data_IF_942439602459
#
_entry.id   IF_942439602459
#
_cell.length_a   1.000
_cell.length_b   1.000
_cell.length_c   1.000
_cell.angle_alpha   90.00
_cell.angle_beta   90.00
_cell.angle_gamma   90.00
#
_symmetry.space_group_name_H-M   'P 1'
#
loop_
_entity.id
_entity.type
_entity.pdbx_description
1 polymer ?
#
# COMPACT_ATOMS: atom_id res chain seq x y z
N UNK A 1 -5.10 16.95 0.97
CA UNK A 1 -4.51 16.47 -0.14
C UNK A 1 -4.32 15.56 0.09
N UNK A 2 -4.23 14.32 -0.75
CA UNK A 2 -3.33 13.16 -0.13
C UNK A 2 -2.06 13.06 -0.75
N UNK A 3 -1.48 12.94 -0.21
CA UNK A 3 0.49 12.44 -0.22
C UNK A 3 0.54 11.39 -0.56
N UNK A 4 1.22 10.86 -1.67
CA UNK A 4 1.66 9.72 -2.53
C UNK A 4 3.31 10.04 -2.11
N UNK A 5 4.21 9.23 -1.62
CA UNK A 5 5.07 8.90 -1.69
C UNK A 5 5.93 7.43 -1.47
N UNK A 6 7.13 6.73 -1.89
CA UNK A 6 7.31 5.74 -2.13
C UNK A 6 8.99 5.86 -1.06
N UNK A 7 8.98 7.00 -0.85
CA UNK A 7 10.39 6.99 -0.48
C UNK A 7 11.12 8.52 0.25
N UNK A 8 10.75 8.91 1.60
CA UNK A 8 10.94 9.84 2.38
C UNK A 8 11.83 10.79 1.73
N UNK A 9 13.39 10.12 1.57
CA UNK A 9 14.40 10.79 1.00
C UNK A 9 14.13 11.58 0.01
N UNK A 10 13.32 11.01 -1.21
CA UNK A 10 12.87 11.74 -2.62
C UNK A 10 12.12 13.13 -2.28
N UNK A 11 11.49 13.26 -1.43
CA UNK A 11 11.69 14.30 -1.00
C UNK A 11 12.43 15.80 -0.61
N UNK A 12 14.26 15.33 -0.89
CA UNK A 12 14.79 16.31 -0.74
C UNK A 12 14.77 16.98 -2.00
N UNK A 13 14.81 18.16 -1.84
CA UNK A 13 15.25 18.76 -3.21
C UNK A 13 16.72 18.42 -3.66
N UNK A 14 16.86 18.37 -4.97
CA UNK A 14 17.84 18.42 -5.90
C UNK A 14 18.77 19.61 -5.60
N UNK A 15 19.85 19.42 -5.71
CA UNK A 15 20.96 20.62 -5.75
C UNK A 15 20.84 21.12 -6.80
N UNK A 16 20.44 20.32 -7.94
CA UNK A 16 19.86 21.01 -9.34
C UNK A 16 18.72 21.77 -9.81
N UNK A 17 17.97 21.71 -8.93
CA UNK A 17 16.45 22.17 -9.15
C UNK A 17 16.91 23.78 -8.26
N UNK A 18 16.86 24.71 -9.00
CA UNK A 18 17.34 25.93 -8.95
C UNK A 18 16.30 26.83 -7.68
N UNK A 19 16.46 27.77 -6.61
CA UNK A 19 15.54 28.00 -5.39
C UNK A 19 14.39 27.83 -6.22
N UNK A 20 13.06 27.40 -5.18
CA UNK A 20 12.05 27.54 -5.59
C UNK A 20 11.51 29.51 -5.68
N UNK A 21 11.51 29.46 -7.23
CA UNK A 21 11.24 31.10 -6.99
C UNK A 21 10.21 31.32 -6.20
N UNK A 22 10.22 32.68 -5.24
CA UNK A 22 9.43 32.99 -4.31
C UNK A 22 7.81 33.24 -4.84
N UNK A 23 6.98 32.26 -4.98
CA UNK A 23 6.07 32.59 -5.74
C UNK A 23 4.71 33.76 -4.59
N UNK A 24 5.53 33.68 -3.05
CA UNK A 24 5.06 34.25 -2.23
C UNK A 24 4.15 35.78 -2.99
N UNK A 25 5.09 36.31 -3.66
CA UNK A 25 5.13 37.59 -4.18
C UNK A 25 4.82 38.31 -5.60
N UNK A 26 3.94 37.17 -6.05
CA UNK A 26 3.40 37.19 -7.39
C UNK A 26 1.80 37.21 -7.38
N UNK A 27 1.35 38.02 -7.71
CA UNK A 27 -0.26 38.43 -7.73
C UNK A 27 -0.93 36.89 -8.25
N UNK A 28 -1.61 36.44 -7.28
CA UNK A 28 -2.76 35.48 -8.15
C UNK A 28 -3.38 35.60 -8.58
N UNK A 29 -3.87 35.91 -10.12
CA UNK A 29 -4.94 36.51 -11.21
C UNK A 29 -5.94 35.13 -11.23
N UNK A 30 -5.75 33.80 -11.54
CA UNK A 30 -6.80 32.50 -11.58
C UNK A 30 -7.05 31.93 -10.32
N UNK A 31 -8.26 31.30 -9.99
CA UNK A 31 -8.29 30.24 -9.17
C UNK A 31 -7.63 28.97 -9.53
N UNK A 32 -7.19 28.80 -10.87
CA UNK A 32 -5.62 27.82 -10.69
C UNK A 32 -4.98 27.90 -10.17
N UNK A 33 -4.20 29.40 -10.29
CA UNK A 33 -2.90 29.49 -9.88
C UNK A 33 -3.29 29.41 -8.30
N UNK A 34 -4.01 30.24 -7.55
CA UNK A 34 -4.25 30.17 -6.40
C UNK A 34 -4.21 27.91 -5.84
N UNK A 35 -5.04 27.64 -7.01
CA UNK A 35 -5.30 26.00 -6.39
C UNK A 35 -4.02 25.33 -6.36
N UNK A 36 -3.42 26.02 -7.44
CA UNK A 36 -1.67 24.93 -7.67
C UNK A 36 -0.54 25.77 -6.48
N UNK A 37 -0.27 27.08 -6.31
CA UNK A 37 0.16 27.24 -4.83
C UNK A 37 -0.33 26.88 -3.83
N UNK A 38 -1.77 26.40 -3.09
CA UNK A 38 -1.99 25.40 -2.10
C UNK A 38 -1.79 24.23 -1.90
N UNK A 39 -1.76 22.92 -3.31
CA UNK A 39 -0.83 21.98 -3.51
C UNK A 39 0.70 22.14 -3.18
N UNK A 40 1.65 23.38 -3.80
CA UNK A 40 2.80 23.34 -3.64
C UNK A 40 3.24 23.50 -1.95
N UNK A 41 2.67 24.41 -1.43
CA UNK A 41 2.51 24.45 -0.15
C UNK A 41 2.01 23.35 0.64
N UNK A 42 0.87 23.01 0.60
CA UNK A 42 0.63 21.23 1.12
C UNK A 42 1.87 20.61 0.87
N UNK A 43 2.60 20.74 -0.36
CA UNK A 43 3.57 19.19 -0.65
C UNK A 43 4.59 19.78 0.41
N UNK A 44 4.94 20.59 0.62
CA UNK A 44 6.36 21.21 0.61
C UNK A 44 6.06 20.57 2.53
N UNK A 45 5.13 21.32 3.16
CA UNK A 45 4.75 21.40 4.36
C UNK A 45 4.64 19.83 5.17
N UNK A 46 4.04 18.88 4.14
CA UNK A 46 4.11 17.24 4.23
C UNK A 46 5.33 16.68 3.90
N UNK A 47 6.20 17.03 3.01
CA UNK A 47 7.49 16.81 2.88
C UNK A 47 8.38 16.90 4.00
N UNK A 48 8.40 18.23 5.04
CA UNK A 48 8.59 17.93 6.36
C UNK A 48 8.55 17.02 7.35
N UNK A 49 6.91 16.89 7.53
CA UNK A 49 6.61 16.36 8.32
C UNK A 49 7.09 15.02 8.00
N UNK A 50 6.90 14.25 6.97
CA UNK A 50 6.91 12.93 6.79
C UNK A 50 8.78 12.56 6.52
N UNK A 51 9.54 13.42 6.30
CA UNK A 51 11.24 13.39 6.41
C UNK A 51 11.27 13.36 8.38
N UNK A 52 10.51 14.29 9.04
CA UNK A 52 10.89 14.22 10.90
C UNK A 52 10.37 12.76 10.85
N UNK A 53 9.43 13.09 10.74
CA UNK A 53 8.87 11.34 11.45
C UNK A 53 9.68 10.26 11.25
N UNK A 54 10.36 9.98 9.89
CA UNK A 54 11.22 9.28 9.42
C UNK A 54 12.80 9.14 10.23
N UNK A 55 12.82 10.54 10.09
CA UNK A 55 14.36 10.47 10.88
C UNK A 55 14.11 10.66 11.91
N UNK A 56 13.19 10.98 12.49
CA UNK A 56 13.15 9.95 14.29
C UNK A 56 12.41 9.01 14.79
N UNK A 57 12.31 8.01 13.67
CA UNK A 57 11.73 6.82 13.86
C UNK A 57 12.91 5.73 14.23
N UNK A 58 12.87 4.86 14.91
CA UNK A 58 13.63 3.50 14.92
C UNK A 58 12.66 2.36 15.55
N UNK A 59 13.02 1.06 15.09
CA UNK A 59 12.57 0.02 15.70
C UNK A 59 13.63 -0.63 15.24
N UNK A 60 13.40 -2.07 16.17
CA UNK A 60 14.42 -3.29 16.62
C UNK A 60 13.32 -4.56 15.49
N UNK A 61 11.93 -3.86 15.18
CA UNK A 61 11.34 -5.01 14.96
C UNK A 61 11.68 -5.57 13.22
N UNK A 62 11.87 -6.47 13.11
CA UNK A 62 12.05 -7.16 11.93
C UNK A 62 11.05 -7.42 10.55
N UNK A 63 11.12 -6.91 9.99
CA UNK A 63 10.06 -6.74 8.91
C UNK A 63 10.15 -7.23 8.01
N UNK A 64 11.32 -8.45 7.95
CA UNK A 64 11.40 -9.60 7.22
C UNK A 64 12.49 -9.17 5.50
N UNK A 65 13.11 -9.76 4.69
CA UNK A 65 13.38 -8.62 3.69
C UNK A 65 13.00 -8.16 2.59
N UNK A 66 11.47 -7.94 2.71
CA UNK A 66 10.54 -6.88 1.71
C UNK A 66 9.47 -5.95 2.73
N UNK A 67 10.34 -5.50 3.40
CA UNK A 67 9.50 -4.62 4.47
C UNK A 67 8.63 -3.82 3.76
N UNK A 68 8.93 -3.63 2.43
CA UNK A 68 7.77 -2.57 1.82
C UNK A 68 7.79 -1.08 2.50
N UNK A 69 6.98 -0.64 2.56
CA UNK A 69 7.14 0.72 3.23
C UNK A 69 6.46 0.92 4.17
N UNK A 70 6.33 -0.18 4.62
CA UNK A 70 5.44 -0.02 6.23
C UNK A 70 6.33 -0.05 7.50
N UNK A 71 7.48 0.12 7.91
CA UNK A 71 8.42 1.02 8.55
C UNK A 71 7.70 2.04 8.43
N UNK A 72 8.08 3.04 7.56
CA UNK A 72 7.74 4.55 7.02
C UNK A 72 5.87 4.89 7.71
N UNK A 73 5.07 4.08 6.95
CA UNK A 73 3.81 4.30 7.73
C UNK A 73 3.71 3.90 9.16
N UNK A 74 4.57 3.06 9.68
CA UNK A 74 4.45 2.71 11.33
C UNK A 74 5.18 4.40 12.00
N UNK A 75 6.02 5.10 11.49
CA UNK A 75 7.05 6.52 11.33
C UNK A 75 5.55 7.50 11.16
N UNK A 76 5.06 7.28 10.70
CA UNK A 76 4.00 8.81 10.26
C UNK A 76 3.12 8.78 11.04
N UNK A 77 2.77 7.35 11.65
CA UNK A 77 0.88 7.03 12.58
C UNK A 77 1.89 7.60 13.87
N UNK A 78 3.36 6.72 14.36
CA UNK A 78 4.04 6.85 15.58
C UNK A 78 3.72 8.89 15.79
N UNK A 79 4.59 9.34 14.46
CA UNK A 79 4.42 11.05 14.74
C UNK A 79 3.02 11.70 15.18
N UNK A 80 2.23 11.30 14.84
CA UNK A 80 1.03 11.81 14.99
C UNK A 80 0.58 12.52 13.73
N UNK A 81 0.99 11.73 12.72
CA UNK A 81 0.23 12.25 11.30
C UNK A 81 -1.43 12.59 11.30
N UNK A 82 -1.83 13.42 10.72
CA UNK A 82 -3.48 13.93 10.39
C UNK A 82 -3.69 12.98 9.21
N UNK A 83 -2.96 11.90 8.76
CA UNK A 83 -3.27 11.28 7.25
C UNK A 83 -3.85 9.55 8.38
N UNK A 84 -5.01 9.70 7.31
CA UNK A 84 -6.01 8.40 7.82
C UNK A 84 -5.94 7.41 6.99
N UNK A 85 -5.43 7.47 5.44
CA UNK A 85 -5.76 6.05 4.45
C UNK A 85 -3.82 5.98 4.55
N UNK A 86 -3.18 5.34 4.04
CA UNK A 86 -2.03 5.16 3.45
C UNK A 86 -2.25 3.87 2.77
N UNK A 87 -1.24 3.80 1.51
CA UNK A 87 -1.50 3.13 0.48
C UNK A 87 0.16 2.42 0.46
N UNK A 88 0.12 1.58 0.12
CA UNK A 88 1.39 0.86 0.18
C UNK A 88 1.17 -0.58 -0.99
N UNK A 89 2.24 -0.64 -1.65
CA UNK A 89 1.91 -1.55 -3.32
C UNK A 89 3.57 -2.14 -2.63
N UNK A 90 3.17 -3.59 -3.23
CA UNK A 90 4.27 -4.16 -3.36
C UNK A 90 5.04 -4.13 -4.98
N UNK A 91 6.22 -3.93 -4.86
CA UNK A 91 6.74 -3.23 -5.79
C UNK A 91 6.88 -3.97 -7.10
N UNK A 92 7.52 -3.15 -8.02
CA UNK A 92 7.80 -3.86 -9.40
C UNK A 92 6.60 -5.54 -10.32
N UNK A 93 5.90 -5.22 -10.02
CA UNK A 93 4.61 -5.97 -10.47
C UNK A 93 5.17 -7.13 -9.97
N UNK A 94 5.47 -7.61 -8.61
CA UNK A 94 5.93 -8.92 -8.46
C UNK A 94 5.23 -10.24 -8.04
N UNK A 95 3.62 -10.16 -7.83
CA UNK A 95 2.68 -10.71 -8.06
C UNK A 95 2.04 -11.25 -9.43
N UNK A 96 2.40 -10.24 -10.09
CA UNK A 96 2.25 -10.36 -11.97
C UNK A 96 2.82 -11.79 -11.94
N UNK A 97 2.54 -13.12 -11.81
CA UNK A 97 3.35 -14.25 -12.00
C UNK A 97 2.83 -15.03 -13.13
N UNK A 98 3.18 -14.73 -14.35
CA UNK A 98 2.68 -15.99 -15.35
C UNK A 98 3.77 -17.04 -15.62
N UNK A 99 4.96 -17.02 -15.13
CA UNK A 99 5.71 -17.95 -15.51
C UNK A 99 6.23 -18.81 -14.17
N UNK A 100 6.25 -20.25 -13.80
CA UNK A 100 6.97 -20.91 -13.05
C UNK A 100 6.26 -20.28 -11.45
N UNK A 101 5.30 -20.06 -11.16
CA UNK A 101 4.26 -19.71 -9.98
C UNK A 101 4.56 -19.50 -8.94
N UNK A 102 4.23 -21.38 -9.09
CA UNK A 102 4.06 -21.75 -7.13
C UNK A 102 5.34 -21.66 -6.25
N UNK A 103 6.52 -21.78 -6.82
CA UNK A 103 7.40 -21.43 -5.99
C UNK A 103 7.65 -19.84 -6.05
N UNK A 104 7.78 -19.36 -7.36
CA UNK A 104 7.84 -17.92 -6.52
C UNK A 104 6.95 -16.97 -6.10
N UNK A 105 5.63 -17.74 -6.19
CA UNK A 105 4.22 -16.97 -5.13
C UNK A 105 4.40 -17.40 -3.88
N UNK A 106 4.51 -18.26 -3.64
CA UNK A 106 4.73 -18.59 -2.02
C UNK A 106 5.81 -17.75 -1.26
N UNK A 107 7.22 -17.72 -2.36
CA UNK A 107 8.03 -16.82 -1.56
C UNK A 107 7.78 -15.64 -1.40
N UNK A 108 6.93 -14.83 -2.30
CA UNK A 108 6.41 -13.30 -2.34
C UNK A 108 5.15 -13.29 -1.41
N UNK A 109 4.59 -14.23 -0.82
CA UNK A 109 3.48 -14.18 0.20
C UNK A 109 4.10 -14.71 1.51
N UNK A 110 5.55 -15.47 1.41
CA UNK A 110 6.46 -15.10 2.36
C UNK A 110 6.61 -13.97 2.79
N UNK A 111 7.32 -13.02 2.44
CA UNK A 111 8.28 -11.27 1.72
C UNK A 111 6.86 -10.91 2.83
N UNK A 112 5.34 -10.82 1.86
CA UNK A 112 4.49 -9.49 2.04
C UNK A 112 3.81 -10.31 3.30
N UNK A 113 3.58 -11.62 3.79
CA UNK A 113 3.16 -11.68 5.24
C UNK A 113 4.33 -11.28 6.63
N UNK A 114 5.59 -11.46 6.12
CA UNK A 114 6.91 -11.12 7.23
C UNK A 114 6.69 -9.75 7.80
N UNK A 115 6.50 -8.94 6.32
CA UNK A 115 6.09 -7.36 6.48
C UNK A 115 5.10 -6.56 6.56
N UNK A 116 4.33 -7.46 7.00
CA UNK A 116 2.69 -7.45 7.88
C UNK A 116 2.83 -7.67 8.86
N UNK A 117 3.39 -9.06 9.37
CA UNK A 117 3.73 -9.70 10.32
C UNK A 117 4.69 -8.36 11.66
N UNK A 118 5.80 -7.73 10.80
CA UNK A 118 6.34 -6.85 11.68
C UNK A 118 5.56 -5.38 11.53
N UNK A 119 4.97 -5.08 10.73
CA UNK A 119 4.41 -4.02 10.82
C UNK A 119 3.38 -4.04 12.10
N UNK A 120 2.76 -4.93 12.21
CA UNK A 120 1.30 -5.56 13.68
C UNK A 120 2.35 -5.11 14.57
N UNK A 121 3.08 -6.01 14.91
CA UNK A 121 4.02 -6.28 15.96
C UNK A 121 4.41 -4.82 16.03
N UNK A 122 5.27 -4.10 15.54
CA UNK A 122 5.60 -2.49 15.62
C UNK A 122 4.61 -1.64 15.62
N UNK A 123 3.66 -1.70 15.35
CA UNK A 123 1.91 -0.79 16.05
C UNK A 123 1.42 -0.83 17.36
N UNK A 124 2.30 -2.42 17.84
CA UNK A 124 1.50 -3.47 19.34
C UNK A 124 2.99 -2.46 20.22
N UNK A 125 4.17 -2.88 20.10
CA UNK A 125 5.05 -1.85 20.98
C UNK A 125 4.79 -0.48 20.70
N UNK A 126 4.51 0.07 19.50
CA UNK A 126 3.92 1.85 19.98
C UNK A 126 2.12 1.68 20.75
N UNK A 127 2.01 1.17 21.11
CA UNK A 127 0.46 1.14 22.00
C UNK A 127 -0.36 1.62 20.38
N UNK A 128 -0.51 1.64 19.73
CA UNK A 128 -1.06 2.56 18.41
C UNK A 128 -2.10 1.28 18.00
N UNK A 129 -1.89 -0.30 17.43
CA UNK A 129 -2.53 -1.15 16.73
C UNK A 129 -3.81 -1.48 16.89
N UNK A 130 -4.80 -0.68 17.83
CA UNK A 130 -6.15 -0.62 18.05
C UNK A 130 -6.56 0.11 17.36
N UNK A 131 -5.88 1.19 16.72
CA UNK A 131 -6.25 2.30 15.96
C UNK A 131 -6.18 2.10 14.27
N UNK A 132 -5.48 0.81 14.00
CA UNK A 132 -5.00 0.44 12.63
C UNK A 132 -5.76 -0.71 12.31
N UNK A 133 -6.17 -0.14 11.11
CA UNK A 133 -7.12 -1.68 10.28
C UNK A 133 -6.08 -1.55 8.56
N UNK A 134 -5.56 -2.50 8.39
CA UNK A 134 -4.98 -3.16 7.44
C UNK A 134 -5.37 -4.04 6.16
N UNK A 135 -6.44 -3.17 5.10
CA UNK A 135 -7.28 -4.02 3.71
C UNK A 135 -5.74 -4.38 2.87
N UNK A 136 -5.54 -5.69 2.69
CA UNK A 136 -4.90 -6.22 1.69
C UNK A 136 -5.62 -6.93 0.67
N UNK A 137 -5.37 -6.35 -0.60
CA UNK A 137 -6.28 -6.77 -1.86
C UNK A 137 -4.80 -7.02 -2.84
N UNK A 138 -5.75 -7.30 -4.07
CA UNK A 138 -5.35 -7.14 -5.37
C UNK A 138 -6.20 -6.83 -6.62
N UNK A 139 -5.57 -5.95 -7.12
CA UNK A 139 -6.32 -5.43 -8.42
C UNK A 139 -6.48 -6.72 -9.71
N UNK A 140 -6.34 -7.77 -9.55
CA UNK A 140 -6.68 -9.02 -10.07
C UNK A 140 -6.76 -10.39 -9.73
N UNK A 141 -7.87 -11.44 -10.14
CA UNK A 141 -7.21 -12.57 -9.70
C UNK A 141 -6.68 -13.31 -10.81
N UNK A 142 -6.65 -14.83 -10.49
CA UNK A 142 -6.08 -16.04 -11.21
C UNK A 142 -7.48 -16.55 -11.95
N UNK A 143 -7.13 -17.16 -12.93
CA UNK A 143 -8.33 -18.49 -13.80
C UNK A 143 -7.57 -19.84 -13.36
N UNK A 144 -8.34 -20.58 -13.15
CA UNK A 144 -8.49 -22.16 -12.61
C UNK A 144 -7.41 -22.92 -12.52
N UNK A 145 -6.94 -23.06 -14.36
CA UNK A 145 -5.92 -23.38 -15.08
C UNK A 145 -4.50 -23.29 -15.12
N UNK A 146 -3.26 -23.85 -15.30
CA UNK A 146 -2.30 -23.89 -15.05
C UNK A 146 -2.16 -23.63 -16.43
N UNK A 147 -1.44 -22.06 -17.16
CA UNK A 147 -1.27 -22.27 -18.62
C UNK A 147 0.10 -22.79 -18.84
N UNK A 148 0.57 -22.82 -19.79
CA UNK A 148 1.67 -23.70 -20.78
C UNK A 148 3.04 -23.09 -20.58
N UNK A 149 3.10 -21.77 -19.49
CA UNK A 149 4.44 -21.15 -18.58
C UNK A 149 4.75 -21.90 -17.06
N UNK A 150 3.51 -22.64 -16.89
CA UNK A 150 3.46 -23.01 -15.33
C UNK A 150 3.29 -21.86 -14.16
N UNK A 151 2.36 -21.09 -14.45
CA UNK A 151 1.74 -19.84 -14.08
C UNK A 151 -0.32 -20.36 -14.61
N UNK A 152 -0.64 -18.61 -13.91
CA UNK A 152 -2.18 -18.62 -14.11
C UNK A 152 -2.37 -17.30 -14.50
N UNK A 153 -2.92 -17.57 -16.04
CA UNK A 153 -3.63 -15.78 -16.23
C UNK A 153 -4.02 -14.99 -15.57
N UNK A 154 -4.18 -13.62 -15.38
CA UNK A 154 -5.01 -12.82 -14.76
C UNK A 154 -7.07 -13.63 -14.73
N UNK A 155 -7.43 -13.46 -13.81
CA UNK A 155 -8.89 -13.65 -13.22
C UNK A 155 -9.51 -12.85 -12.77
N UNK A 156 -11.13 -12.89 -12.69
CA UNK A 156 -11.85 -12.24 -12.15
C UNK A 156 -12.17 -11.97 -10.89
N UNK A 157 -11.86 -12.81 -9.94
CA UNK A 157 -12.44 -13.17 -8.24
C UNK A 157 -11.10 -13.69 -7.54
N UNK A 158 -10.88 -13.22 -6.92
CA UNK A 158 -9.54 -13.22 -5.71
C UNK A 158 -10.18 -12.85 -4.32
N UNK A 159 -9.14 -13.40 -3.47
CA UNK A 159 -9.72 -13.03 -2.26
C UNK A 159 -9.00 -11.69 -1.21
N UNK A 160 -9.84 -10.79 -0.04
CA UNK A 160 -8.76 -9.93 0.51
C UNK A 160 -8.78 -10.27 2.16
N UNK A 161 -7.90 -9.38 2.42
CA UNK A 161 -7.37 -9.65 3.93
C UNK A 161 -7.55 -8.27 4.89
N UNK A 162 -8.70 -8.68 6.08
CA UNK A 162 -8.90 -7.04 6.59
C UNK A 162 -7.98 -7.90 7.93
N UNK A 163 -6.77 -7.02 8.36
CA UNK A 163 -6.75 -7.05 9.04
C UNK A 163 -6.39 -5.58 10.88
N UNK A 164 -6.62 -6.39 12.19
CA UNK A 164 -6.97 -5.31 12.97
C UNK A 164 -7.48 -5.72 14.09
N UNK A 165 -7.12 -4.97 14.90
CA UNK A 165 -7.87 -5.40 16.99
C UNK A 165 -9.37 -5.11 16.40
N UNK A 166 -9.90 -3.95 15.86
CA UNK A 166 -11.34 -4.11 15.71
C UNK A 166 -11.99 -4.76 14.80
N UNK A 167 -11.37 -6.14 14.14
CA UNK A 167 -11.59 -6.85 12.90
C UNK A 167 -12.52 -8.01 13.84
N UNK A 168 -13.98 -8.59 13.58
CA UNK A 168 -14.16 -9.98 13.91
C UNK A 168 -13.52 -10.84 13.24
N UNK A 169 -12.42 -11.56 13.67
CA UNK A 169 -11.90 -12.88 12.89
C UNK A 169 -13.01 -13.91 11.95
N UNK A 170 -12.98 -14.32 10.60
CA UNK A 170 -13.67 -15.08 10.08
C UNK A 170 -13.44 -15.05 8.91
N UNK A 171 -14.24 -15.91 8.12
CA UNK A 171 -14.27 -16.11 7.00
C UNK A 171 -15.70 -15.23 6.33
N UNK A 172 -15.57 -14.93 5.49
CA UNK A 172 -16.68 -13.90 4.92
C UNK A 172 -17.38 -14.18 3.59
N UNK A 173 -18.47 -13.83 3.11
CA UNK A 173 -18.53 -14.76 1.54
C UNK A 173 -18.34 -15.94 1.61
N UNK A 174 -18.99 -16.87 0.22
CA UNK A 174 -18.52 -18.36 0.17
C UNK A 174 -17.27 -18.41 -0.83
N UNK A 175 -17.36 -19.60 -0.19
CA UNK A 175 -15.94 -20.13 -1.47
C UNK A 175 -16.46 -20.27 -3.07
N UNK A 176 -15.91 -19.68 -4.06
CA UNK A 176 -16.25 -19.82 -5.19
C UNK A 176 -15.94 -21.25 -5.96
N UNK A 177 -16.62 -22.05 -6.77
CA UNK A 177 -16.32 -22.72 -7.50
C UNK A 177 -15.14 -23.59 -8.25
N UNK A 178 -14.63 -24.45 -8.46
CA UNK A 178 -13.65 -24.39 -8.99
C UNK A 178 -14.04 -24.86 -10.08
N UNK A 179 -15.17 -25.36 -10.74
CA UNK A 179 -15.76 -26.51 -11.47
C UNK A 179 -16.69 -25.66 -12.56
N UNK A 180 -17.62 -24.98 -11.71
CA UNK A 180 -18.44 -23.93 -12.35
C UNK A 180 -17.89 -22.51 -12.62
N UNK A 181 -17.26 -22.35 -13.58
CA UNK A 181 -16.53 -21.31 -14.39
C UNK A 181 -17.13 -20.64 -15.22
N UNK A 182 -17.12 -19.40 -15.20
CA UNK A 182 -17.35 -18.12 -16.12
C UNK A 182 -16.35 -17.79 -16.93
N UNK A 183 -16.91 -17.03 -18.08
CA UNK A 183 -15.60 -16.64 -19.49
C UNK A 183 -14.37 -17.01 -19.40
N UNK A 184 -14.85 -18.34 -20.09
CA UNK A 184 -13.49 -18.91 -20.03
C UNK A 184 -12.30 -18.77 -18.64
N UNK A 185 -12.73 -20.06 -17.66
CA UNK A 185 -12.42 -20.15 -16.86
C UNK A 185 -11.77 -19.21 -15.49
N UNK A 186 -12.69 -18.64 -15.73
CA UNK A 186 -12.46 -17.46 -14.28
C UNK A 186 -13.53 -17.82 -12.88
N UNK A 187 -13.04 -17.96 -12.13
CA UNK A 187 -14.01 -18.27 -10.87
C UNK A 187 -15.23 -16.70 -10.66
N UNK A 188 -16.44 -17.26 -10.87
CA UNK A 188 -17.50 -16.66 -10.01
C UNK A 188 -17.32 -15.40 -8.94
N UNK A 189 -17.11 -14.52 -8.46
CA UNK A 189 -17.15 -13.92 -7.54
C UNK A 189 -18.38 -13.78 -6.81
N UNK A 190 -18.43 -14.11 -5.59
CA UNK A 190 -19.68 -14.19 -4.83
C UNK A 190 -19.79 -13.52 -4.07
N UNK A 191 -18.97 -12.19 -3.61
CA UNK A 191 -18.93 -10.79 -3.22
C UNK A 191 -18.73 -9.92 -3.86
N UNK A 192 -19.47 -8.64 -4.41
CA UNK A 192 -19.08 -7.37 -4.94
C UNK A 192 -17.50 -6.50 -4.30
N UNK A 193 -16.54 -6.47 -4.95
CA UNK A 193 -15.70 -6.18 -3.43
C UNK A 193 -16.02 -4.07 -3.18
N UNK A 194 -16.95 -3.64 -4.13
CA UNK A 194 -17.75 -2.16 -3.71
C UNK A 194 -18.56 -2.58 -2.18
N UNK A 195 -18.77 -3.85 -1.92
CA UNK A 195 -19.66 -3.63 -0.84
C UNK A 195 -18.52 -4.08 0.39
N UNK A 196 -17.51 -4.17 0.45
CA UNK A 196 -16.50 -4.46 1.21
C UNK A 196 -15.89 -3.24 2.03
#
# INVERSE_FOLDING_TARGET
TPVVFDNPNRFQRHRWMSEPVSTQDVPLSSRNQRFLRSVDYSAQASSVAIRNAWSGYKTDIDYGIAPMDLPKVAACIAAGMPTQLYHVSFRNNSFDTHVQQPALHRRLLSYACDGLHGFIRDLERLGIADRVAVLVYSEFGRRVPENANLGTDHGSANNMWLIGSGVKGGHYGELPSLTELVDGDNLLYTTDFRQV
#
